data_IF_740349845987
#
_entry.id   IF_740349845987
#
_cell.length_a   1.000
_cell.length_b   1.000
_cell.length_c   1.000
_cell.angle_alpha   90.00
_cell.angle_beta   90.00
_cell.angle_gamma   90.00
#
_symmetry.space_group_name_H-M   'P 1'
#
loop_
_entity.id
_entity.type
_entity.pdbx_description
1 polymer ?
#
# COMPACT_ATOMS: atom_id res chain seq x y z
N UNK A 1 2.42 -18.51 6.04
CA UNK A 1 3.47 -18.82 5.32
C UNK A 1 4.48 -17.81 5.14
N UNK A 2 5.69 -17.58 4.48
CA UNK A 2 6.56 -16.26 4.27
C UNK A 2 5.42 -15.43 2.50
N UNK A 3 5.16 -14.01 2.34
CA UNK A 3 5.37 -13.69 1.52
C UNK A 3 6.40 -13.28 0.75
N UNK A 4 6.49 -13.03 -0.90
CA UNK A 4 7.75 -13.12 -1.54
C UNK A 4 8.28 -11.93 -1.36
N UNK A 5 8.08 -10.79 -0.85
CA UNK A 5 8.86 -9.83 -0.35
C UNK A 5 9.57 -10.26 0.76
N UNK A 6 9.00 -10.42 1.81
CA UNK A 6 9.72 -11.24 2.90
C UNK A 6 10.71 -11.99 2.79
N UNK A 7 10.53 -13.19 1.54
CA UNK A 7 11.86 -13.70 1.27
C UNK A 7 12.94 -12.68 0.55
N UNK A 8 12.25 -12.10 -0.30
CA UNK A 8 13.24 -10.80 -0.53
C UNK A 8 14.08 -9.92 0.09
N UNK A 9 13.50 -9.89 1.08
CA UNK A 9 14.28 -9.23 2.49
C UNK A 9 15.08 -10.42 3.19
N UNK A 10 14.78 -11.38 3.69
CA UNK A 10 15.98 -11.99 3.94
C UNK A 10 16.86 -12.56 2.76
N UNK A 11 16.44 -13.03 1.89
CA UNK A 11 17.57 -13.01 0.56
C UNK A 11 18.44 -12.10 0.76
N UNK A 12 18.22 -10.49 0.53
CA UNK A 12 19.23 -9.54 0.58
C UNK A 12 19.76 -8.87 1.87
N UNK A 13 19.25 -9.42 2.84
CA UNK A 13 20.02 -9.14 4.12
C UNK A 13 21.09 -9.89 4.17
N UNK A 14 20.84 -11.25 3.45
CA UNK A 14 22.00 -12.17 3.40
C UNK A 14 23.04 -11.96 2.12
N UNK A 15 22.82 -11.68 1.29
CA UNK A 15 23.23 -11.59 -0.11
C UNK A 15 22.48 -10.42 -0.87
N UNK A 16 22.64 -8.90 -0.32
CA UNK A 16 22.73 -7.45 -0.98
C UNK A 16 22.94 -7.50 -2.43
N UNK A 17 23.27 -8.14 -3.09
CA UNK A 17 23.59 -8.41 -4.57
C UNK A 17 22.87 -9.16 -5.22
N UNK A 18 22.21 -10.05 -4.50
CA UNK A 18 21.11 -11.08 -5.08
C UNK A 18 20.05 -10.34 -6.27
N UNK A 19 19.99 -11.01 -7.07
CA UNK A 19 18.95 -10.49 -8.24
C UNK A 19 17.91 -11.16 -8.25
N UNK A 20 16.73 -10.59 -8.04
CA UNK A 20 15.04 -11.31 -7.82
C UNK A 20 14.46 -10.80 -9.19
N UNK A 21 13.45 -12.00 -9.10
CA UNK A 21 12.27 -11.72 -10.23
C UNK A 21 11.15 -12.03 -9.65
N UNK A 22 9.87 -11.02 -9.35
CA UNK A 22 8.74 -11.02 -8.68
C UNK A 22 8.24 -10.97 -9.54
N UNK A 23 7.57 -12.34 -9.72
CA UNK A 23 5.69 -13.00 -10.27
C UNK A 23 4.75 -12.76 -9.71
N UNK A 24 3.66 -12.04 -9.88
CA UNK A 24 2.83 -12.04 -9.13
C UNK A 24 1.34 -11.79 -9.80
N UNK A 25 0.34 -12.08 -9.39
CA UNK A 25 -1.01 -11.79 -10.02
C UNK A 25 -1.46 -10.41 -10.03
N UNK A 26 -0.65 -9.79 -8.92
CA UNK A 26 -1.35 -8.34 -8.89
C UNK A 26 -0.28 -7.08 -8.79
N UNK A 27 -0.65 -6.19 -9.99
CA UNK A 27 0.26 -4.96 -9.70
C UNK A 27 -0.48 -4.25 -8.51
N UNK A 28 -0.55 -4.56 -7.25
CA UNK A 28 -0.78 -3.77 -6.55
C UNK A 28 -0.03 -2.43 -6.06
N UNK A 29 -0.01 -1.57 -5.51
CA UNK A 29 -0.05 -0.24 -5.27
C UNK A 29 0.91 -0.94 -3.38
N UNK A 30 0.58 -1.60 -2.97
CA UNK A 30 1.29 -2.12 -1.73
C UNK A 30 2.45 -3.03 -1.54
N UNK A 31 2.63 -3.85 -2.41
CA UNK A 31 3.20 -4.50 -2.46
C UNK A 31 4.61 -3.98 -3.27
N UNK A 32 4.44 -3.08 -4.35
CA UNK A 32 5.53 -1.97 -5.01
C UNK A 32 6.19 -1.47 -3.53
N UNK A 33 5.03 -0.44 -3.01
CA UNK A 33 5.52 0.63 -2.00
C UNK A 33 6.48 -0.58 -0.52
N UNK A 34 5.89 -1.71 -0.64
CA UNK A 34 7.23 -2.44 0.34
C UNK A 34 7.93 -2.68 -0.13
N UNK A 35 8.23 -3.33 -1.29
CA UNK A 35 9.27 -3.44 -2.41
C UNK A 35 10.56 -2.23 -2.11
N UNK A 36 10.04 -1.26 -2.27
CA UNK A 36 11.17 -0.44 -2.30
C UNK A 36 11.54 0.40 -0.97
N UNK A 37 10.92 -0.04 -0.31
CA UNK A 37 11.62 -0.03 1.68
C UNK A 37 12.81 -1.27 1.87
N UNK A 38 12.42 -2.11 0.95
CA UNK A 38 13.26 -3.47 0.84
C UNK A 38 14.56 -4.07 0.20
N UNK A 39 14.29 -3.04 -1.06
CA UNK A 39 15.14 -2.93 -2.03
C UNK A 39 16.35 -2.31 -2.10
N UNK A 40 17.95 -2.36 -1.76
CA UNK A 40 19.53 -2.26 -1.27
C UNK A 40 19.61 -0.98 -2.36
N UNK A 41 19.88 -0.48 -2.93
CA UNK A 41 20.73 0.15 -3.80
C UNK A 41 20.93 -0.50 -4.56
N UNK A 42 20.99 0.20 -5.87
CA UNK A 42 21.87 -0.76 -7.31
C UNK A 42 21.17 -2.05 -7.23
N UNK A 43 20.31 -2.26 -6.48
CA UNK A 43 19.92 -3.86 -6.96
C UNK A 43 19.68 -3.99 -7.73
N UNK A 44 19.68 -4.96 -9.15
CA UNK A 44 19.03 -5.36 -9.74
C UNK A 44 17.86 -6.35 -9.55
N UNK A 45 16.44 -6.14 -10.19
CA UNK A 45 15.38 -6.69 -9.82
C UNK A 45 14.47 -6.60 -11.12
N UNK A 46 13.79 -7.67 -11.60
CA UNK A 46 12.31 -7.47 -12.42
C UNK A 46 10.81 -7.64 -11.57
N UNK A 47 10.00 -7.31 -11.81
CA UNK A 47 8.58 -7.54 -11.44
C UNK A 47 7.69 -7.51 -12.29
N UNK A 48 7.10 -8.84 -12.77
CA UNK A 48 5.88 -9.46 -13.62
C UNK A 48 4.49 -9.80 -13.36
N UNK A 49 4.03 -9.53 -14.23
CA UNK A 49 2.46 -10.24 -13.81
C UNK A 49 2.32 -12.16 -14.12
N UNK A 50 1.80 -12.33 -14.20
CA UNK A 50 1.14 -13.61 -13.98
C UNK A 50 0.58 -13.87 -15.39
N UNK A 51 -0.10 -12.86 -15.61
CA UNK A 51 -0.77 -12.96 -17.10
C UNK A 51 0.16 -12.55 -18.25
N UNK A 52 1.33 -12.16 -17.75
CA UNK A 52 2.37 -12.04 -19.21
C UNK A 52 2.58 -13.39 -19.84
N UNK A 53 3.41 -13.49 -21.40
CA UNK A 53 3.39 -14.39 -22.23
C UNK A 53 4.78 -14.83 -21.58
N UNK A 54 4.79 -16.37 -21.65
CA UNK A 54 6.41 -17.22 -21.61
C UNK A 54 7.47 -16.09 -22.22
N UNK A 55 7.39 -15.99 -23.85
CA UNK A 55 8.58 -15.45 -24.24
C UNK A 55 9.28 -13.80 -23.37
N UNK A 56 7.58 -12.94 -23.05
CA UNK A 56 8.00 -12.22 -21.72
C UNK A 56 8.86 -12.48 -20.59
N UNK A 57 7.88 -13.26 -20.09
CA UNK A 57 8.53 -14.13 -18.81
C UNK A 57 10.14 -14.80 -19.12
N UNK A 58 10.80 -14.90 -20.21
CA UNK A 58 11.99 -15.55 -20.06
C UNK A 58 12.96 -14.62 -20.78
N UNK A 59 12.51 -13.77 -21.49
CA UNK A 59 13.15 -12.22 -21.61
C UNK A 59 13.34 -11.81 -20.75
N UNK A 60 12.48 -11.65 -19.55
CA UNK A 60 12.63 -10.73 -18.56
C UNK A 60 13.91 -11.42 -17.62
N UNK A 61 13.54 -12.99 -17.20
CA UNK A 61 14.87 -14.05 -16.65
C UNK A 61 15.46 -13.30 -17.14
N UNK A 62 16.57 -13.58 -18.38
CA UNK A 62 17.49 -13.20 -19.10
C UNK A 62 18.02 -11.85 -18.78
N UNK A 63 17.16 -10.53 -19.19
CA UNK A 63 17.52 -9.24 -18.88
C UNK A 63 17.84 -9.32 -17.40
N UNK A 64 16.95 -9.88 -15.71
CA UNK A 64 17.57 -9.89 -15.05
C UNK A 64 18.58 -10.23 -14.63
N UNK A 65 18.69 -11.40 -14.66
CA UNK A 65 20.19 -12.44 -14.21
C UNK A 65 20.84 -12.71 -15.03
N UNK A 66 21.33 -12.27 -16.33
CA UNK A 66 22.42 -12.33 -17.26
C UNK A 66 22.72 -10.68 -17.41
N UNK A 67 21.86 -10.07 -17.85
CA UNK A 67 21.64 -8.57 -18.52
C UNK A 67 22.08 -7.58 -17.76
N UNK A 68 22.15 -7.90 -16.24
CA UNK A 68 22.15 -6.80 -14.68
C UNK A 68 20.91 -5.75 -15.42
N UNK A 69 19.63 -5.73 -16.15
CA UNK A 69 18.66 -4.71 -16.26
C UNK A 69 17.60 -5.03 -15.71
N UNK A 70 17.38 -4.21 -15.13
CA UNK A 70 16.15 -3.89 -14.07
C UNK A 70 14.72 -4.22 -15.45
N UNK A 71 13.91 -4.89 -14.65
CA UNK A 71 12.22 -5.27 -16.26
C UNK A 71 11.00 -5.23 -14.79
N UNK A 72 10.32 -4.09 -15.30
CA UNK A 72 9.31 -3.97 -14.43
C UNK A 72 7.84 -3.49 -15.29
N UNK A 73 7.27 -4.19 -15.25
CA UNK A 73 5.99 -4.48 -16.33
C UNK A 73 5.79 -3.31 -16.02
N UNK A 74 5.13 -2.84 -17.77
CA UNK A 74 4.54 -1.44 -17.75
C UNK A 74 3.43 -1.48 -16.94
N UNK A 75 2.17 -2.08 -16.70
CA UNK A 75 1.34 -2.11 -15.37
C UNK A 75 1.78 -1.82 -14.20
N UNK A 76 3.20 -2.43 -13.84
CA UNK A 76 3.69 -1.57 -12.76
C UNK A 76 4.48 -0.47 -12.83
N UNK A 77 4.93 -0.40 -13.59
CA UNK A 77 5.98 1.24 -13.93
C UNK A 77 4.94 2.49 -13.11
N UNK A 78 3.47 2.26 -13.95
CA UNK A 78 2.93 3.39 -13.64
C UNK A 78 2.53 3.39 -11.97
N UNK A 79 2.55 2.51 -11.15
CA UNK A 79 2.04 2.36 -10.09
C UNK A 79 3.81 2.91 -9.43
N UNK A 80 5.46 2.27 -9.94
CA UNK A 80 6.29 2.21 -9.43
C UNK A 80 6.39 3.92 -9.20
N UNK A 81 6.21 4.77 -10.62
CA UNK A 81 6.33 6.12 -10.41
C UNK A 81 5.50 7.09 -9.87
N UNK A 82 4.39 6.25 -9.76
CA UNK A 82 3.53 7.30 -8.42
C UNK A 82 3.72 6.93 -6.99
N UNK A 83 4.50 5.54 -6.82
CA UNK A 83 4.79 5.46 -5.73
C UNK A 83 6.00 6.01 -4.82
N UNK A 84 6.83 6.35 -5.67
CA UNK A 84 8.09 7.08 -6.11
C UNK A 84 7.86 8.81 -5.73
N UNK A 85 6.94 9.17 -6.21
CA UNK A 85 6.26 10.42 -6.67
C UNK A 85 5.96 11.17 -4.72
N UNK A 86 6.97 11.77 -4.71
CA UNK A 86 6.38 12.85 -3.00
C UNK A 86 5.52 13.86 -2.62
N UNK A 87 4.50 13.69 -4.24
CA UNK A 87 3.33 14.30 -4.32
C UNK A 87 2.26 13.65 -4.32
N UNK A 88 2.52 12.08 -5.01
CA UNK A 88 0.73 11.55 -4.84
C UNK A 88 1.37 10.31 -4.85
N UNK A 89 2.02 9.92 -4.26
CA UNK A 89 2.43 8.59 -3.32
C UNK A 89 2.15 9.16 -1.90
N UNK A 90 1.84 7.80 -1.00
CA UNK A 90 0.78 8.07 0.19
C UNK A 90 2.58 8.03 1.36
N UNK A 91 3.21 8.88 1.96
CA UNK A 91 3.73 8.64 3.32
C UNK A 91 3.10 7.36 3.95
N UNK A 92 4.31 6.76 5.41
CA UNK A 92 3.87 5.98 5.81
C UNK A 92 2.58 6.19 6.91
N UNK A 93 2.92 7.61 7.52
CA UNK A 93 1.50 7.94 8.32
C UNK A 93 0.43 8.33 7.75
N UNK A 94 0.24 8.32 6.62
CA UNK A 94 -0.91 8.80 5.75
C UNK A 94 -1.36 7.39 5.37
N UNK A 95 -0.70 6.42 5.20
CA UNK A 95 -1.41 5.16 4.72
C UNK A 95 -1.46 4.26 5.98
N UNK A 96 -0.81 4.42 7.41
CA UNK A 96 -1.33 3.87 8.74
C UNK A 96 -2.83 4.47 8.57
N UNK A 97 -3.34 5.76 8.15
CA UNK A 97 -5.01 5.97 8.39
C UNK A 97 -5.23 5.52 7.75
N UNK A 98 -4.93 5.61 6.19
CA UNK A 98 -5.59 4.95 5.31
C UNK A 98 -5.97 3.33 5.87
N UNK A 99 -5.34 2.55 6.66
CA UNK A 99 -5.73 1.37 6.53
C UNK A 99 -6.60 1.22 7.86
N UNK A 100 -6.59 2.39 8.92
CA UNK A 100 -7.12 2.14 9.97
C UNK A 100 -8.45 2.79 9.78
N UNK A 101 -8.83 3.72 8.53
CA UNK A 101 -10.53 4.19 8.14
C UNK A 101 -10.83 2.97 7.44
N UNK A 102 -10.26 2.32 6.39
CA UNK A 102 -10.67 0.60 5.79
C UNK A 102 -10.84 -0.55 6.94
N UNK A 103 -10.42 -0.48 7.94
CA UNK A 103 -11.04 -1.16 9.12
C UNK A 103 -12.05 -0.63 9.71
N UNK A 104 -12.23 0.25 9.53
CA UNK A 104 -13.76 1.10 10.18
C UNK A 104 -13.85 2.07 11.81
N UNK A 105 -12.19 2.35 11.73
CA UNK A 105 -12.27 3.24 13.26
C UNK A 105 -12.35 4.65 12.79
N UNK A 106 -12.49 5.68 14.09
CA UNK A 106 -13.60 6.79 13.84
C UNK A 106 -12.04 7.30 14.10
N UNK A 107 -12.40 8.40 14.08
CA UNK A 107 -10.52 9.63 14.12
C UNK A 107 -10.39 9.71 15.34
N UNK A 108 -11.02 9.78 16.91
CA UNK A 108 -10.68 9.62 17.78
C UNK A 108 -9.93 7.86 18.02
N UNK A 109 -10.80 6.77 17.28
CA UNK A 109 -10.02 5.52 17.93
C UNK A 109 -8.70 5.54 17.33
N UNK A 110 -8.68 5.92 16.35
CA UNK A 110 -7.19 6.54 15.09
C UNK A 110 -6.27 7.47 16.55
N UNK A 111 -6.59 8.57 16.37
CA UNK A 111 -6.01 9.45 17.49
C UNK A 111 -5.60 8.53 19.05
N UNK A 112 -5.95 7.30 19.17
CA UNK A 112 -5.58 6.39 20.58
C UNK A 112 -5.11 5.98 20.03
N UNK A 113 -5.07 5.01 18.60
CA UNK A 113 -4.11 3.90 18.59
C UNK A 113 -3.11 4.21 17.86
N UNK A 114 -2.51 5.21 17.09
CA UNK A 114 -1.64 6.02 16.66
C UNK A 114 -1.28 7.38 17.42
N UNK A 115 -1.33 7.64 18.84
CA UNK A 115 -0.58 8.61 19.54
C UNK A 115 -0.59 9.96 18.79
N UNK A 116 -1.72 10.48 18.84
CA UNK A 116 -2.22 11.22 18.23
C UNK A 116 -2.90 12.34 18.63
N UNK A 117 -3.40 13.61 17.96
CA UNK A 117 -4.36 14.02 18.83
C UNK A 117 -5.64 14.16 17.57
N UNK A 118 -6.38 14.54 17.88
CA UNK A 118 -8.06 14.46 17.02
C UNK A 118 -7.52 15.59 15.93
N UNK A 119 -6.55 16.72 15.97
CA UNK A 119 -5.88 17.51 15.10
C UNK A 119 -5.16 16.89 14.30
N UNK A 120 -4.46 16.36 14.66
CA UNK A 120 -2.73 15.14 13.62
C UNK A 120 -4.64 14.23 13.22
N UNK A 121 -4.96 13.63 13.60
CA UNK A 121 -5.72 12.87 12.40
C UNK A 121 -6.19 13.55 11.59
N UNK A 122 -6.95 14.34 11.45
CA UNK A 122 -7.78 15.05 10.23
C UNK A 122 -6.78 15.30 9.94
N UNK A 123 -5.53 16.43 9.92
CA UNK A 123 -4.38 16.97 8.88
C UNK A 123 -4.35 15.64 8.65
N UNK A 124 -3.65 14.34 8.98
CA UNK A 124 -3.51 13.69 7.45
C UNK A 124 -4.33 12.77 6.98
N UNK A 125 -5.61 12.76 7.70
CA UNK A 125 -6.76 12.04 6.25
C UNK A 125 -6.96 13.78 5.26
N UNK A 126 -6.66 14.65 5.57
CA UNK A 126 -6.92 15.41 4.22
C UNK A 126 -5.69 15.77 4.08
N UNK A 127 -4.41 15.31 4.28
CA UNK A 127 -3.29 15.00 3.12
C UNK A 127 -3.54 14.33 2.43
N UNK A 128 -3.64 13.07 3.32
CA UNK A 128 -4.08 11.73 2.10
C UNK A 128 -5.34 11.46 1.24
N UNK A 129 -6.55 12.55 1.24
CA UNK A 129 -7.50 12.86 0.47
C UNK A 129 -7.11 13.50 -0.75
N UNK A 130 -6.30 14.60 -0.23
CA UNK A 130 -5.60 15.54 -1.37
C UNK A 130 -4.55 14.15 -2.12
N UNK A 131 -4.04 13.56 -1.92
CA UNK A 131 -2.96 12.87 -2.58
C UNK A 131 -3.95 11.75 -3.44
N UNK A 132 -4.62 11.06 -2.86
CA UNK A 132 -5.64 10.05 -3.39
C UNK A 132 -6.93 11.00 -4.17
N UNK A 133 -6.73 12.46 -4.52
CA UNK A 133 -7.63 13.00 -5.73
C UNK A 133 -9.11 12.49 -5.20
N UNK A 134 -9.57 12.58 -4.01
CA UNK A 134 -10.71 12.64 -3.62
C UNK A 134 -12.01 13.87 -4.32
N UNK A 135 -11.16 14.54 -4.27
CA UNK A 135 -12.06 15.63 -4.10
C UNK A 135 -12.04 16.30 -6.16
N UNK A 136 -11.10 15.57 -6.66
CA UNK A 136 -11.33 15.94 -8.43
C UNK A 136 -12.61 15.46 -8.91
N UNK A 137 -13.21 14.19 -8.23
CA UNK A 137 -14.51 13.83 -8.92
C UNK A 137 -16.02 14.36 -7.78
N UNK A 138 -15.67 15.44 -6.87
CA UNK A 138 -17.18 15.75 -6.01
C UNK A 138 -17.31 16.90 -6.94
N UNK A 139 -19.03 16.63 -7.15
CA UNK A 139 -19.74 17.70 -7.38
C UNK A 139 -20.72 18.45 -6.35
N UNK A 140 -20.69 19.31 -6.29
CA UNK A 140 -21.65 20.70 -5.25
C UNK A 140 -23.10 20.80 -5.81
N UNK A 141 -24.24 19.91 -5.65
CA UNK A 141 -25.55 20.69 -5.92
C UNK A 141 -26.23 21.21 -4.78
N UNK A 142 -27.39 21.92 -5.18
CA UNK A 142 -28.10 22.54 -4.52
C UNK A 142 -28.91 21.49 -3.89
N UNK A 143 -29.51 20.80 -4.52
CA UNK A 143 -30.77 19.48 -4.09
C UNK A 143 -29.75 18.50 -3.52
N UNK A 144 -28.70 18.24 -2.92
CA UNK A 144 -28.31 17.11 -2.21
C UNK A 144 -26.84 17.05 -1.99
N UNK A 145 -26.40 18.31 -2.17
CA UNK A 145 -25.36 18.60 -1.42
C UNK A 145 -23.79 18.07 -2.10
N UNK A 146 -22.84 17.38 -1.55
CA UNK A 146 -22.17 17.16 -2.21
C UNK A 146 -21.61 15.55 -2.51
N UNK A 147 -21.24 15.03 -3.61
CA UNK A 147 -21.81 13.40 -4.09
C UNK A 147 -21.17 12.59 -3.38
N UNK A 148 -20.00 12.35 -2.41
CA UNK A 148 -19.28 11.60 -2.14
C UNK A 148 -18.80 11.50 -0.77
N UNK A 149 -18.80 10.81 -0.13
CA UNK A 149 -18.26 10.89 1.40
C UNK A 149 -16.61 10.49 1.02
N UNK A 150 -16.18 11.90 1.13
CA UNK A 150 -14.46 12.17 1.52
C UNK A 150 -13.56 10.34 1.77
N UNK A 151 -14.31 9.83 2.94
CA UNK A 151 -13.55 8.85 3.57
C UNK A 151 -13.89 7.70 2.52
N UNK A 152 -15.09 7.29 2.61
CA UNK A 152 -15.88 6.19 1.70
C UNK A 152 -14.74 6.35 0.24
N UNK A 153 -15.21 7.42 -0.32
CA UNK A 153 -14.21 7.80 -1.78
C UNK A 153 -12.86 7.50 -1.68
N UNK A 154 -11.85 7.78 -0.89
CA UNK A 154 -10.50 7.50 -0.27
C UNK A 154 -10.55 5.98 -0.28
N UNK A 155 -11.26 5.25 0.18
CA UNK A 155 -11.46 3.26 0.14
C UNK A 155 -11.58 3.27 -0.88
N UNK A 156 -12.72 3.43 -1.60
CA UNK A 156 -13.16 3.24 -3.12
C UNK A 156 -11.86 3.14 -4.36
N UNK A 157 -10.87 4.33 -3.83
CA UNK A 157 -10.33 4.70 -4.65
C UNK A 157 -8.94 3.94 -4.42
N UNK A 158 -8.58 4.01 -3.21
CA UNK A 158 -7.24 3.03 -2.33
C UNK A 158 -7.84 1.42 -2.92
N UNK A 159 -8.84 0.95 -3.00
CA UNK A 159 -9.20 -0.23 -4.12
C UNK A 159 -8.73 -0.48 -5.05
N UNK A 160 -8.73 0.43 -5.63
CA UNK A 160 -9.16 0.70 -7.35
C UNK A 160 -7.29 0.80 -7.59
N UNK A 161 -6.98 1.12 -6.08
CA UNK A 161 -5.08 1.75 -6.86
C UNK A 161 -3.84 0.19 -5.96
N UNK A 162 -5.36 -0.85 -5.64
CA UNK A 162 -4.42 -1.82 -5.00
C UNK A 162 -3.78 -1.21 -4.07
N UNK A 163 -3.88 -0.29 -3.35
CA UNK A 163 -3.72 0.17 -1.80
C UNK A 163 -3.91 -0.69 -0.75
N UNK A 164 -5.04 -1.04 -0.71
CA UNK A 164 -5.94 -1.85 0.18
C UNK A 164 -6.24 -3.12 -0.60
N UNK A 165 -6.21 -4.35 -0.62
CA UNK A 165 -7.03 -5.72 -0.62
C UNK A 165 -7.03 -6.72 0.71
N UNK A 166 -8.26 -7.04 0.31
CA UNK A 166 -8.41 -8.11 1.23
C UNK A 166 -7.80 -8.99 2.31
N UNK A 167 -6.75 -9.53 1.92
CA UNK A 167 -5.67 -9.93 2.27
C UNK A 167 -4.67 -9.00 2.96
N UNK A 168 -4.21 -8.45 2.88
CA UNK A 168 -3.97 -6.87 3.53
C UNK A 168 -4.66 -6.53 4.74
N UNK A 169 -6.11 -6.57 4.75
CA UNK A 169 -7.07 -6.18 5.76
C UNK A 169 -7.55 -6.95 6.84
N UNK A 170 -7.21 -8.86 6.70
CA UNK A 170 -7.24 -9.44 7.28
C UNK A 170 -6.20 -9.94 7.88
N UNK A 171 -4.91 -9.54 7.78
CA UNK A 171 -3.83 -9.33 8.26
C UNK A 171 -4.14 -8.23 9.39
N UNK A 172 -4.16 -6.74 8.89
CA UNK A 172 -4.23 -5.47 9.73
C UNK A 172 -5.60 -5.62 10.63
N UNK A 173 -6.58 -6.39 10.82
CA UNK A 173 -7.81 -6.37 11.26
C UNK A 173 -7.31 -7.74 12.75
N UNK A 174 -6.37 -8.38 12.64
CA UNK A 174 -5.55 -9.33 13.40
C UNK A 174 -4.88 -8.46 14.83
N UNK A 175 -4.29 -7.32 14.01
CA UNK A 175 -3.15 -6.41 14.97
C UNK A 175 -4.31 -5.03 15.31
N UNK A 176 -5.39 -5.39 14.70
CA UNK A 176 -6.44 -4.14 15.39
C UNK A 176 -7.06 -4.97 16.33
N UNK A 177 -7.04 -6.42 16.62
CA UNK A 177 -7.86 -7.47 17.63
C UNK A 177 -6.76 -7.29 19.26
N UNK A 178 -5.27 -7.36 18.70
CA UNK A 178 -4.36 -7.11 19.69
C UNK A 178 -4.18 -6.06 20.48
N UNK A 179 -4.51 -5.09 19.72
CA UNK A 179 -4.74 -3.74 20.00
C UNK A 179 -6.07 -3.24 20.79
N UNK A 180 -7.38 -3.45 20.93
CA UNK A 180 -8.39 -3.80 21.49
C UNK A 180 -8.57 -4.79 22.32
N UNK A 181 -7.82 -5.95 22.50
CA UNK A 181 -7.97 -6.89 23.58
C UNK A 181 -6.96 -6.03 24.80
N UNK A 182 -6.17 -5.35 24.94
CA UNK A 182 -5.61 -4.21 25.78
C UNK A 182 -6.43 -3.32 26.42
N UNK A 183 -7.75 -2.89 25.83
CA UNK A 183 -8.76 -2.49 26.41
C UNK A 183 -10.32 -3.00 26.78
N UNK A 184 -10.39 -4.32 26.77
CA UNK A 184 -11.25 -5.42 26.52
C UNK A 184 -10.72 -6.29 28.22
N UNK A 185 -9.92 -5.70 28.89
CA UNK A 185 -9.75 -6.20 30.69
C UNK A 185 -9.98 -4.52 31.35
N UNK A 186 -11.70 -4.82 31.36
CA UNK A 186 -12.04 -4.38 33.24
C UNK A 186 -13.61 -5.56 32.95
N UNK A 187 -13.62 -6.11 33.62
CA UNK A 187 -14.82 -6.28 34.39
C UNK A 187 -15.86 -5.23 34.55
N UNK A 188 -16.99 -4.72 34.18
CA UNK A 188 -17.83 -3.89 34.27
C UNK A 188 -17.87 -4.88 36.19
N UNK A 189 -17.53 -3.95 36.95
CA UNK A 189 -17.95 -4.37 38.28
C UNK A 189 -19.67 -3.72 38.57
#
# INVERSE_FOLDING_TARGET
EMTGIEVARQVWSERPHARIVFWSHFADEVYVRELHKIVPPQTVYGYLLKNCTDEKLISAIQAVLQDEQCVIDREVRGVDSRSQNKITGLSDAEYEVLIDIALGLTDQAIAGRRFLSRRGVTNRLRNLYDKLEVSNDQIESDEWGTTFSLRARAIRLAFQRGLINAQLLDEEEIELDKWLSRYRLEPLD
#
